data_IF_968552079438
#
_entry.id   IF_968552079438
#
_cell.length_a   1.000
_cell.length_b   1.000
_cell.length_c   1.000
_cell.angle_alpha   90.00
_cell.angle_beta   90.00
_cell.angle_gamma   90.00
#
_symmetry.space_group_name_H-M   'P 1'
#
loop_
_entity.id
_entity.type
_entity.pdbx_description
1 polymer ?
#
# COMPACT_ATOMS: atom_id res chain seq x y z
N UNK A 1 19.54 20.72 6.42
CA UNK A 1 18.06 20.38 7.02
C UNK A 1 17.88 18.90 6.87
N UNK A 2 18.04 18.20 8.38
CA UNK A 2 18.20 17.07 8.60
C UNK A 2 16.52 16.49 8.63
N UNK A 3 16.50 15.00 7.06
CA UNK A 3 15.50 14.79 6.74
C UNK A 3 15.16 14.02 7.57
N UNK A 4 14.73 14.12 9.06
CA UNK A 4 14.11 12.88 9.39
C UNK A 4 12.68 12.20 9.16
N UNK A 5 12.37 11.13 9.32
CA UNK A 5 11.36 10.79 8.60
C UNK A 5 10.64 9.36 9.70
N UNK A 6 9.35 9.30 10.25
CA UNK A 6 9.03 8.42 11.44
C UNK A 6 8.53 7.60 10.72
N UNK A 7 9.05 6.35 10.59
CA UNK A 7 7.93 5.64 9.99
C UNK A 7 6.66 5.07 10.81
N UNK A 8 5.75 4.95 10.38
CA UNK A 8 4.31 4.47 10.85
C UNK A 8 3.70 3.23 10.03
N UNK A 9 2.67 2.32 11.00
CA UNK A 9 1.92 1.52 10.59
C UNK A 9 1.13 0.56 11.32
N UNK A 10 0.60 -0.60 11.05
CA UNK A 10 -0.12 -1.46 11.49
C UNK A 10 0.97 -2.52 12.16
N UNK A 11 1.03 -2.84 13.54
CA UNK A 11 1.30 -3.77 14.26
C UNK A 11 0.90 -4.55 14.96
N UNK A 12 0.21 -3.71 15.70
CA UNK A 12 -1.33 -4.88 15.93
C UNK A 12 -1.75 -5.64 15.41
N UNK A 13 -2.11 -7.07 16.10
CA UNK A 13 -2.71 -8.54 15.29
C UNK A 13 -2.34 -8.86 13.97
N UNK A 14 -0.91 -8.81 13.76
CA UNK A 14 0.17 -9.29 12.62
C UNK A 14 1.08 -10.06 13.18
N UNK A 15 1.54 -10.84 12.03
CA UNK A 15 3.11 -11.74 12.98
C UNK A 15 3.85 -10.41 12.80
N UNK A 16 4.94 -10.45 14.26
CA UNK A 16 5.97 -9.78 14.86
C UNK A 16 7.17 -9.15 14.48
N UNK A 17 7.35 -11.05 13.09
CA UNK A 17 8.64 -11.18 12.15
C UNK A 17 8.54 -10.49 11.50
N UNK A 18 7.18 -10.41 10.74
CA UNK A 18 6.68 -10.10 9.27
C UNK A 18 6.72 -8.71 9.42
N UNK A 19 6.47 -8.34 10.47
CA UNK A 19 6.26 -6.23 10.57
C UNK A 19 7.84 -6.01 11.00
N UNK A 20 8.58 -6.70 11.65
CA UNK A 20 10.11 -5.79 11.53
C UNK A 20 10.28 -6.47 10.78
N UNK A 21 10.29 -6.97 9.36
CA UNK A 21 11.07 -6.63 8.19
C UNK A 21 10.34 -5.79 6.98
N UNK A 22 9.05 -5.70 7.26
CA UNK A 22 8.51 -4.57 6.75
C UNK A 22 8.75 -3.38 7.27
N UNK A 23 9.20 -2.86 8.46
CA UNK A 23 9.47 -1.62 8.51
C UNK A 23 11.17 -1.42 8.51
N UNK A 24 11.97 -2.78 8.51
CA UNK A 24 13.25 -2.34 8.13
C UNK A 24 13.57 -2.36 6.30
N UNK A 25 12.37 -3.18 5.94
CA UNK A 25 12.53 -3.14 4.45
C UNK A 25 12.00 -1.51 3.99
N UNK A 26 11.43 -0.77 4.88
CA UNK A 26 11.03 0.55 4.43
C UNK A 26 12.16 1.60 4.90
N UNK A 27 12.78 0.74 6.24
CA UNK A 27 13.99 2.28 6.45
C UNK A 27 15.37 1.76 5.75
N UNK A 28 15.53 1.04 4.92
CA UNK A 28 16.43 0.92 4.24
C UNK A 28 15.88 1.29 2.93
N UNK A 29 14.94 1.37 2.29
CA UNK A 29 14.01 2.27 1.19
C UNK A 29 14.46 3.77 1.52
N UNK A 30 13.77 3.82 2.70
CA UNK A 30 13.95 5.54 3.01
C UNK A 30 15.38 5.90 3.22
N UNK A 31 16.45 5.40 3.42
CA UNK A 31 17.90 5.64 3.86
C UNK A 31 18.68 5.81 2.58
N UNK A 32 17.99 4.89 1.35
CA UNK A 32 18.07 5.05 -0.53
C UNK A 32 17.85 6.40 -1.12
N UNK A 33 16.90 6.80 -0.17
CA UNK A 33 16.35 8.33 -0.64
C UNK A 33 16.73 9.31 -0.02
N UNK A 34 18.00 9.03 0.88
CA UNK A 34 18.74 9.89 1.58
C UNK A 34 17.52 10.71 2.76
N UNK A 35 16.30 10.08 3.10
CA UNK A 35 16.51 10.12 4.48
C UNK A 35 16.88 9.44 5.72
N UNK A 36 16.59 10.15 6.75
CA UNK A 36 17.40 9.72 8.11
C UNK A 36 15.83 8.83 8.96
N UNK A 37 15.23 7.30 8.80
CA UNK A 37 14.41 7.02 9.51
C UNK A 37 14.25 6.73 10.71
N UNK A 38 13.51 7.03 11.53
CA UNK A 38 13.24 6.80 12.80
C UNK A 38 12.27 5.67 13.19
N UNK A 39 12.78 4.50 13.49
CA UNK A 39 12.08 3.13 13.42
C UNK A 39 11.12 2.97 14.46
N UNK A 40 10.11 2.75 15.28
CA UNK A 40 9.23 2.70 16.53
C UNK A 40 9.92 1.26 16.89
N UNK A 41 10.17 0.06 16.20
CA UNK A 41 11.04 -1.27 17.28
C UNK A 41 12.07 -0.81 17.25
N UNK A 42 12.53 0.33 17.11
CA UNK A 42 14.16 0.61 17.83
C UNK A 42 13.70 1.81 19.27
N UNK A 43 12.56 1.77 19.41
CA UNK A 43 12.40 3.21 20.75
C UNK A 43 12.82 2.61 22.33
N UNK A 44 13.54 1.49 22.16
CA UNK A 44 14.66 1.51 23.53
C UNK A 44 13.44 0.60 24.53
N UNK A 45 12.09 0.42 24.22
CA UNK A 45 11.20 -0.47 25.31
C UNK A 45 11.33 -1.93 24.95
N UNK A 46 11.39 -2.89 25.72
CA UNK A 46 11.27 -4.48 25.33
C UNK A 46 9.85 -4.22 25.63
N UNK A 47 9.75 -5.52 24.26
CA UNK A 47 8.80 -5.66 23.65
C UNK A 47 8.87 -7.78 23.84
N UNK A 48 7.19 -7.47 24.03
CA UNK A 48 5.86 -7.82 24.63
C UNK A 48 6.29 -6.81 25.70
N UNK A 49 5.55 -5.43 25.80
CA UNK A 49 5.24 -4.03 26.80
C UNK A 49 3.56 -3.64 26.76
N UNK A 50 3.92 -2.25 27.70
CA UNK A 50 2.73 -1.86 27.71
C UNK A 50 2.05 -1.10 26.60
N UNK A 51 1.56 -1.24 25.51
CA UNK A 51 1.07 -0.51 24.52
C UNK A 51 1.61 1.34 24.42
N UNK A 52 0.78 1.91 25.72
CA UNK A 52 0.36 2.77 26.04
C UNK A 52 1.76 3.56 26.29
N UNK A 53 2.88 2.26 27.04
CA UNK A 53 4.24 3.31 26.94
C UNK A 53 4.85 3.16 25.95
N UNK A 54 4.91 2.21 25.19
CA UNK A 54 5.60 2.42 23.49
C UNK A 54 4.83 3.41 22.72
N UNK A 55 3.26 3.84 22.92
CA UNK A 55 2.95 5.03 21.63
C UNK A 55 3.35 6.31 22.51
N UNK A 56 3.69 6.60 24.10
CA UNK A 56 4.22 7.67 24.29
C UNK A 56 5.72 8.38 23.81
N UNK A 57 6.63 7.18 23.88
CA UNK A 57 7.59 7.48 23.43
C UNK A 57 8.05 8.16 21.71
N UNK A 58 6.87 6.67 21.01
CA UNK A 58 6.87 7.13 19.53
C UNK A 58 6.51 8.36 19.46
N UNK A 59 5.60 8.83 20.03
CA UNK A 59 4.94 10.47 19.67
C UNK A 59 6.19 10.91 19.84
N UNK A 60 6.37 10.84 21.56
CA UNK A 60 8.03 11.80 21.69
C UNK A 60 8.58 12.14 20.27
N UNK A 61 9.07 10.39 19.60
CA UNK A 61 9.75 10.41 19.01
C UNK A 61 9.53 10.92 17.41
N UNK A 62 8.21 11.30 16.80
CA UNK A 62 7.82 11.72 16.29
C UNK A 62 7.70 12.69 15.98
N UNK A 63 7.59 13.63 16.82
CA UNK A 63 7.36 15.21 17.46
C UNK A 63 8.90 15.45 16.57
N UNK A 64 10.11 14.92 16.63
CA UNK A 64 11.27 15.36 16.29
C UNK A 64 11.59 15.56 14.88
N UNK A 65 10.67 14.80 13.92
CA UNK A 65 10.71 14.53 12.58
C UNK A 65 10.04 15.81 11.72
N UNK A 66 10.49 15.48 10.81
CA UNK A 66 10.12 16.21 9.87
C UNK A 66 9.23 16.05 8.59
N UNK A 67 9.14 14.49 8.66
CA UNK A 67 8.12 13.91 8.13
C UNK A 67 7.78 12.80 8.95
N UNK A 68 6.59 12.12 8.41
CA UNK A 68 6.07 10.98 9.06
C UNK A 68 5.84 10.02 7.36
N UNK A 69 6.64 8.66 7.20
CA UNK A 69 6.10 7.72 6.36
C UNK A 69 4.96 6.51 6.65
N UNK A 70 4.39 6.60 6.16
CA UNK A 70 3.01 6.09 6.17
C UNK A 70 3.26 4.17 5.33
N UNK A 71 3.17 3.21 5.90
CA UNK A 71 3.31 2.05 5.64
C UNK A 71 2.11 1.84 4.71
N UNK A 72 2.15 0.80 4.01
CA UNK A 72 0.40 0.09 3.11
C UNK A 72 0.08 -0.05 4.54
N UNK A 73 -1.82 -0.28 4.09
CA UNK A 73 -2.50 -0.41 4.59
C UNK A 73 -2.92 0.29 6.46
N UNK A 74 -2.01 1.45 6.17
CA UNK A 74 -2.10 2.23 7.77
C UNK A 74 -3.47 2.54 8.53
N UNK A 75 -3.67 3.00 7.43
CA UNK A 75 -5.66 3.18 7.55
C UNK A 75 -6.21 2.45 8.44
N UNK A 76 -5.96 0.98 8.82
CA UNK A 76 -5.91 -0.47 9.57
C UNK A 76 -5.65 -0.05 10.85
N UNK A 77 -4.37 0.68 11.19
CA UNK A 77 -3.85 0.78 12.17
C UNK A 77 -4.77 1.85 13.56
N UNK A 78 -4.80 1.67 15.02
CA UNK A 78 -5.81 2.92 15.22
C UNK A 78 -4.12 3.37 15.98
N UNK A 79 -2.94 2.87 16.03
CA UNK A 79 -2.01 3.71 15.98
C UNK A 79 -1.37 4.95 14.97
N UNK A 80 -1.58 3.94 14.19
CA UNK A 80 -1.02 5.15 12.88
C UNK A 80 -1.88 6.30 12.52
N UNK A 81 -3.03 5.92 12.42
CA UNK A 81 -3.94 6.89 12.51
C UNK A 81 -4.28 8.14 13.66
N UNK A 82 -3.90 7.60 14.84
CA UNK A 82 -3.33 8.81 15.68
C UNK A 82 -1.70 9.71 15.32
N UNK A 83 -0.75 8.98 15.02
CA UNK A 83 0.51 8.92 14.59
C UNK A 83 0.06 10.54 13.67
N UNK A 84 -0.43 10.06 12.38
CA UNK A 84 -0.74 10.85 11.56
C UNK A 84 -1.75 12.05 12.03
N UNK A 85 -2.36 11.94 13.22
CA UNK A 85 -3.62 13.16 13.08
C UNK A 85 -2.54 13.49 13.80
N UNK A 86 -1.64 13.42 15.02
CA UNK A 86 -0.56 14.17 15.90
C UNK A 86 0.36 14.88 14.81
N UNK A 87 0.68 13.93 13.80
CA UNK A 87 1.99 14.61 12.52
C UNK A 87 1.12 15.95 12.28
N UNK A 88 0.08 16.03 11.44
CA UNK A 88 -0.25 16.61 10.53
C UNK A 88 -0.42 17.98 11.41
N UNK A 89 -1.03 17.89 12.43
CA UNK A 89 -1.11 18.44 13.84
C UNK A 89 -0.32 19.55 14.27
N UNK A 90 0.93 18.84 13.52
CA UNK A 90 2.14 19.73 14.77
C UNK A 90 2.86 19.75 13.44
N UNK A 91 2.10 20.16 11.81
CA UNK A 91 3.17 20.67 10.97
C UNK A 91 4.00 19.37 10.32
N UNK A 92 4.29 17.91 10.54
CA UNK A 92 4.98 17.56 10.29
C UNK A 92 4.67 16.50 8.57
N UNK A 93 5.32 16.30 7.45
CA UNK A 93 4.99 16.31 6.85
C UNK A 93 4.13 14.38 5.88
N UNK A 94 3.57 14.46 5.71
CA UNK A 94 2.99 13.20 5.23
C UNK A 94 3.55 12.24 4.08
N UNK A 95 4.14 11.18 3.89
CA UNK A 95 4.53 11.01 3.20
C UNK A 95 4.12 9.15 2.98
N UNK A 96 2.88 8.65 1.86
CA UNK A 96 2.87 7.78 1.86
C UNK A 96 3.20 6.56 1.44
N UNK A 97 3.39 5.82 1.86
CA UNK A 97 3.72 4.17 0.69
C UNK A 97 3.48 4.36 -0.36
N UNK A 98 3.85 4.55 -1.77
CA UNK A 98 4.02 4.44 -3.39
C UNK A 98 3.74 2.91 -3.14
N UNK A 99 2.00 2.64 -3.78
CA UNK A 99 1.78 1.34 -4.55
C UNK A 99 2.78 1.02 -5.61
N UNK A 100 3.11 0.11 -5.71
CA UNK A 100 4.59 -0.67 -6.58
C UNK A 100 4.00 0.24 -8.07
N UNK A 101 4.29 0.75 -9.24
CA UNK A 101 4.06 0.86 -10.07
C UNK A 101 3.60 -0.18 -11.14
N UNK A 102 2.18 -0.76 -11.21
CA UNK A 102 1.69 -1.98 -11.78
C UNK A 102 1.85 -1.48 -13.59
N UNK A 103 2.25 -2.15 -14.74
CA UNK A 103 2.13 -1.75 -16.21
C UNK A 103 0.72 -2.69 -16.67
N UNK A 104 0.02 -2.29 -17.21
CA UNK A 104 -1.05 -3.46 -18.26
C UNK A 104 -0.74 -4.12 -18.97
N UNK A 105 -0.71 -5.69 -18.69
CA UNK A 105 -0.66 -6.79 -19.30
C UNK A 105 -1.01 -6.68 -20.76
N UNK A 106 -1.58 -5.83 -21.81
CA UNK A 106 -1.82 -5.23 -22.52
C UNK A 106 -1.27 -4.79 -23.56
N UNK A 107 -0.83 -3.20 -22.82
CA UNK A 107 -0.55 -1.86 -23.58
C UNK A 107 0.97 -1.59 -22.72
N UNK A 108 1.31 -2.37 -21.49
CA UNK A 108 2.40 -1.87 -21.19
C UNK A 108 2.26 -0.51 -20.81
N UNK A 109 1.86 0.05 -20.31
CA UNK A 109 1.62 1.37 -20.06
C UNK A 109 1.16 1.15 -18.52
N UNK A 110 1.97 2.11 -17.17
CA UNK A 110 0.88 2.56 -15.69
C UNK A 110 0.27 2.32 -15.68
N UNK A 111 -0.63 1.57 -14.68
CA UNK A 111 -2.18 1.54 -14.71
C UNK A 111 -1.88 2.36 -13.08
N UNK A 112 -3.04 2.92 -13.38
CA UNK A 112 -3.76 3.75 -12.22
C UNK A 112 -4.41 2.67 -11.06
N UNK A 113 -4.22 2.57 -9.81
CA UNK A 113 -4.89 1.93 -9.31
C UNK A 113 -5.25 0.77 -8.91
N UNK A 114 -5.73 -0.23 -8.64
CA UNK A 114 -5.78 -1.88 -8.83
C UNK A 114 -5.87 -2.32 -10.29
N UNK A 115 -5.97 -1.79 -11.36
CA UNK A 115 -6.32 -2.11 -12.71
C UNK A 115 -7.35 -3.24 -12.87
N UNK A 116 -8.02 -3.23 -13.89
CA UNK A 116 -9.17 -4.07 -14.79
C UNK A 116 -8.80 -5.32 -14.35
N UNK A 117 -9.73 -6.60 -14.56
CA UNK A 117 -9.61 -7.95 -15.07
C UNK A 117 -9.25 -7.77 -16.46
N UNK A 118 -7.65 -8.52 -17.07
CA UNK A 118 -7.62 -8.93 -18.59
C UNK A 118 -8.33 -10.08 -18.84
N UNK A 119 -9.49 -10.81 -17.94
CA UNK A 119 -10.13 -12.37 -18.77
C UNK A 119 -11.14 -11.28 -20.06
N UNK A 120 -11.22 -11.98 -20.89
CA UNK A 120 -10.78 -12.69 -21.70
C UNK A 120 -9.51 -12.85 -22.51
N UNK A 121 -9.11 -11.62 -22.85
CA UNK A 121 -7.83 -11.26 -23.51
C UNK A 121 -6.20 -11.97 -22.91
N UNK A 122 -6.17 -11.56 -21.29
CA UNK A 122 -5.01 -12.35 -20.60
C UNK A 122 -5.82 -12.89 -19.83
N UNK A 123 -4.95 -14.49 -19.80
CA UNK A 123 -5.36 -14.86 -18.07
C UNK A 123 -4.38 -14.40 -16.61
N UNK A 124 -3.68 -13.73 -16.97
CA UNK A 124 -2.98 -13.13 -15.38
C UNK A 124 -2.67 -11.36 -15.81
N UNK A 125 -2.12 -11.26 -14.79
CA UNK A 125 -2.22 -9.45 -14.58
C UNK A 125 -3.15 -8.88 -14.60
N UNK A 126 -3.32 -7.43 -14.82
CA UNK A 126 -4.06 -6.30 -14.77
C UNK A 126 -3.82 -5.47 -15.67
N UNK A 127 -5.09 -4.89 -16.34
CA UNK A 127 -4.68 -4.01 -17.39
C UNK A 127 -5.75 -2.57 -16.91
N UNK A 128 -5.04 -1.65 -17.67
CA UNK A 128 -5.76 -0.51 -17.60
C UNK A 128 -6.76 0.11 -17.95
N UNK A 129 -7.79 1.24 -17.68
CA UNK A 129 -8.69 1.52 -17.93
C UNK A 129 -8.66 1.49 -19.17
N UNK A 130 -8.06 2.45 -20.06
CA UNK A 130 -8.81 1.96 -21.69
C UNK A 130 -8.53 0.95 -22.27
N UNK A 131 -7.37 -0.09 -22.11
CA UNK A 131 -7.43 -1.81 -22.74
C UNK A 131 -8.69 -2.22 -21.98
N UNK A 132 -9.12 -2.36 -21.02
CA UNK A 132 -10.68 -2.52 -20.31
C UNK A 132 -11.76 -2.00 -21.39
N UNK A 133 -11.51 -0.61 -21.41
CA UNK A 133 -12.72 -0.51 -22.13
C UNK A 133 -12.17 -0.62 -23.83
N UNK A 134 -11.25 -0.22 -24.73
CA UNK A 134 -11.30 -1.12 -26.37
C UNK A 134 -10.89 -2.37 -26.54
N UNK A 135 -10.45 -2.72 -25.98
CA UNK A 135 -10.21 -4.08 -26.12
C UNK A 135 -10.96 -5.71 -24.79
N UNK A 136 -10.93 -5.37 -23.71
CA UNK A 136 -11.59 -6.54 -23.08
C UNK A 136 -13.00 -6.81 -22.95
N UNK A 137 -13.75 -5.42 -22.71
CA UNK A 137 -15.23 -5.68 -22.74
C UNK A 137 -15.35 -5.61 -24.12
N UNK A 138 -15.21 -5.19 -24.91
CA UNK A 138 -15.58 -5.66 -26.24
C UNK A 138 -15.55 -7.59 -26.48
N UNK A 139 -14.50 -7.83 -26.29
CA UNK A 139 -14.55 -9.49 -25.92
C UNK A 139 -15.09 -10.37 -25.59
N UNK A 140 -15.45 -9.61 -24.07
CA UNK A 140 -16.38 -10.07 -23.27
C UNK A 140 -18.28 -10.28 -23.54
N UNK A 141 -18.36 -9.09 -24.72
CA UNK A 141 -19.21 -9.05 -25.16
C UNK A 141 -19.37 -9.69 -26.33
N UNK A 142 -18.50 -10.26 -27.34
CA UNK A 142 -18.48 -10.83 -28.19
C UNK A 142 -18.73 -12.50 -28.04
N UNK A 143 -17.92 -13.00 -26.77
CA UNK A 143 -18.11 -14.04 -26.32
C UNK A 143 -19.75 -14.62 -25.57
N UNK A 144 -20.05 -13.36 -25.08
CA UNK A 144 -21.41 -13.60 -24.52
C UNK A 144 -22.09 -13.58 -25.22
N UNK A 145 -22.47 -13.20 -26.55
CA UNK A 145 -23.44 -13.35 -27.51
C UNK A 145 -23.10 -14.58 -28.87
N UNK A 146 -22.34 -15.45 -28.69
CA UNK A 146 -21.54 -15.92 -28.87
C UNK A 146 -22.26 -17.68 -28.00
N UNK A 147 -21.65 -17.35 -26.74
CA UNK A 147 -22.46 -18.66 -26.06
C UNK A 147 -23.80 -18.32 -25.90
N UNK A 148 -24.75 -17.08 -26.13
CA UNK A 148 -26.06 -17.06 -26.27
C UNK A 148 -26.84 -18.08 -27.46
N UNK A 149 -26.14 -17.73 -28.51
CA UNK A 149 -26.40 -17.84 -29.31
C UNK A 149 -26.06 -19.76 -30.19
N UNK A 150 -24.99 -20.29 -29.44
CA UNK A 150 -24.70 -21.60 -29.19
C UNK A 150 -25.68 -22.28 -28.35
N UNK A 151 -26.36 -21.75 -26.95
CA UNK A 151 -26.70 -22.34 -26.06
C UNK A 151 -28.57 -22.40 -27.14
N UNK A 152 -28.87 -21.46 -27.86
CA UNK A 152 -30.39 -21.14 -28.26
C UNK A 152 -30.17 -22.25 -29.62
N UNK A 153 -29.25 -22.92 -30.35
CA UNK A 153 -29.20 -24.29 -30.99
C UNK A 153 -29.24 -25.50 -30.29
N UNK A 154 -29.32 -25.75 -29.30
CA UNK A 154 -29.31 -27.21 -28.29
C UNK A 154 -30.81 -27.13 -27.64
N UNK A 155 -31.81 -26.15 -28.11
CA UNK A 155 -33.12 -26.23 -27.83
C UNK A 155 -34.03 -26.82 -28.97
N UNK A 156 -33.09 -27.30 -29.70
CA UNK A 156 -34.32 -27.65 -31.32
C UNK A 156 -33.67 -29.11 -31.25
#
# INVERSE_FOLDING_TARGET
MNKKIYISGAIAHYDMDERKAAFKAAEERLKAKGYHPINPFNNGLPQPGDWRKHMKVDIGLLLQCDYIYMLKDWWVSKGAKLELDVATSCGIQPVFEEEERKTCCICGKEIEGMGNNPYPVRTEGRCCRYCNYTVVLPERIRLSKQDRYEQGKTDD
#
